data_IF_152339562086
#
_entry.id   IF_152339562086
#
_cell.length_a   1.000
_cell.length_b   1.000
_cell.length_c   1.000
_cell.angle_alpha   90.00
_cell.angle_beta   90.00
_cell.angle_gamma   90.00
#
_symmetry.space_group_name_H-M   'P 1'
#
loop_
_entity.id
_entity.type
_entity.pdbx_description
1 polymer ?
#
# COMPACT_ATOMS: atom_id res chain seq x y z
N UNK A 1 -3.40 37.65 -61.51
CA UNK A 1 -3.87 38.46 -60.15
C UNK A 1 -3.60 37.51 -58.98
N UNK A 2 -2.78 37.36 -58.28
CA UNK A 2 -2.48 36.55 -57.40
C UNK A 2 -2.75 37.72 -55.84
N UNK A 3 -2.79 36.53 -54.49
CA UNK A 3 -2.63 36.48 -53.83
C UNK A 3 -2.66 38.02 -52.82
N UNK A 4 -4.06 38.03 -51.95
CA UNK A 4 -3.79 39.11 -50.23
C UNK A 4 -4.98 38.48 -49.49
N UNK A 5 -4.19 36.96 -49.03
CA UNK A 5 -5.23 37.00 -47.87
C UNK A 5 -4.53 37.01 -46.77
N UNK A 6 -4.82 38.21 -46.27
CA UNK A 6 -4.21 38.34 -45.01
C UNK A 6 -3.78 37.86 -43.40
N UNK A 7 -2.56 37.08 -43.65
CA UNK A 7 -2.43 36.87 -42.41
C UNK A 7 -2.22 37.70 -41.51
N UNK A 8 -3.39 37.13 -40.55
CA UNK A 8 -3.25 37.46 -39.21
C UNK A 8 -2.30 36.92 -38.37
N UNK A 9 -1.20 38.51 -37.67
CA UNK A 9 -0.51 37.61 -37.25
C UNK A 9 -0.44 37.01 -36.00
N UNK A 10 -0.38 35.78 -36.20
CA UNK A 10 -0.52 34.93 -34.67
C UNK A 10 0.95 35.37 -34.11
N UNK A 11 0.58 35.64 -32.62
CA UNK A 11 1.58 35.65 -31.75
C UNK A 11 2.27 34.64 -31.22
N UNK A 12 3.91 35.07 -31.60
CA UNK A 12 4.89 33.45 -31.29
C UNK A 12 4.19 32.58 -29.85
N UNK A 13 3.79 31.57 -30.59
CA UNK A 13 3.23 30.08 -29.46
C UNK A 13 4.69 29.97 -29.20
N UNK A 14 4.57 29.95 -27.33
CA UNK A 14 5.82 29.58 -26.53
C UNK A 14 5.88 27.85 -27.11
N UNK A 15 7.39 27.56 -27.03
CA UNK A 15 8.02 26.27 -27.21
C UNK A 15 8.17 25.57 -25.57
N UNK A 16 7.68 24.54 -25.58
CA UNK A 16 8.30 23.38 -24.71
C UNK A 16 9.74 24.08 -23.90
N UNK A 17 10.83 24.20 -24.99
CA UNK A 17 12.07 24.39 -24.70
C UNK A 17 11.89 25.97 -23.89
N UNK A 18 10.97 26.86 -23.94
CA UNK A 18 10.74 27.94 -23.50
C UNK A 18 10.38 28.20 -22.07
N UNK A 19 9.34 27.29 -21.94
CA UNK A 19 8.63 26.83 -20.67
C UNK A 19 9.41 26.02 -19.85
N UNK A 20 10.33 25.53 -20.41
CA UNK A 20 11.24 24.60 -19.20
C UNK A 20 12.22 25.74 -18.65
N UNK A 21 12.83 26.97 -19.72
CA UNK A 21 13.91 27.63 -19.12
C UNK A 21 13.13 28.69 -18.35
N UNK A 22 11.95 28.83 -18.32
CA UNK A 22 11.10 29.86 -17.51
C UNK A 22 10.81 28.96 -15.90
N UNK A 23 10.43 28.15 -15.97
CA UNK A 23 10.73 27.13 -14.97
C UNK A 23 11.55 26.67 -13.95
N UNK A 24 12.89 27.13 -14.80
CA UNK A 24 14.05 26.54 -14.52
C UNK A 24 14.49 28.16 -13.81
N UNK A 25 14.06 29.30 -14.18
CA UNK A 25 14.25 30.36 -12.92
C UNK A 25 13.64 30.97 -12.14
N UNK A 26 11.94 30.08 -12.22
CA UNK A 26 11.20 30.50 -11.15
C UNK A 26 10.76 29.53 -10.31
N UNK A 27 11.23 28.47 -10.40
CA UNK A 27 10.38 27.30 -9.42
C UNK A 27 11.48 27.43 -8.57
N UNK A 28 11.41 26.90 -7.29
CA UNK A 28 12.26 26.57 -6.48
C UNK A 28 12.95 25.66 -6.40
N UNK A 29 14.42 25.55 -6.27
CA UNK A 29 15.47 24.70 -6.25
C UNK A 29 15.25 23.61 -4.94
N UNK A 30 14.92 23.97 -3.71
CA UNK A 30 15.35 23.54 -2.38
C UNK A 30 13.80 24.41 -2.00
N UNK A 31 13.25 23.24 -0.77
CA UNK A 31 12.21 23.43 -0.29
C UNK A 31 12.41 24.77 1.03
N UNK A 32 11.89 25.47 0.56
CA UNK A 32 11.41 27.04 1.46
C UNK A 32 10.45 26.98 1.98
N UNK A 33 10.39 26.72 3.40
CA UNK A 33 8.77 27.56 4.05
C UNK A 33 7.46 26.95 3.08
N UNK A 34 6.82 25.83 3.02
CA UNK A 34 5.61 24.57 2.79
C UNK A 34 5.38 24.43 1.11
N UNK A 35 6.75 25.30 0.13
CA UNK A 35 6.47 24.91 -1.11
C UNK A 35 6.66 23.33 -1.34
N UNK A 36 5.47 22.90 -2.06
CA UNK A 36 5.64 21.68 -2.19
C UNK A 36 6.20 21.29 -3.72
N UNK A 37 5.83 22.06 -4.79
CA UNK A 37 5.71 21.98 -6.06
C UNK A 37 7.08 22.15 -6.03
N UNK A 38 8.30 21.41 -6.35
CA UNK A 38 9.45 22.28 -6.56
C UNK A 38 10.20 21.84 -8.56
N UNK A 39 11.34 22.74 -8.31
CA UNK A 39 11.21 22.81 -10.07
C UNK A 39 11.83 21.16 -10.36
N UNK A 40 12.38 19.57 -9.60
CA UNK A 40 12.37 18.69 -10.13
C UNK A 40 11.34 18.33 -10.03
N UNK A 41 10.16 18.09 -9.66
CA UNK A 41 8.65 17.38 -9.49
C UNK A 41 8.42 18.15 -10.88
N UNK A 42 8.52 19.06 -11.08
CA UNK A 42 7.99 19.77 -12.32
C UNK A 42 8.69 19.09 -13.96
N UNK A 43 9.97 19.00 -13.66
CA UNK A 43 10.48 18.84 -14.69
C UNK A 43 10.22 16.95 -14.44
N UNK A 44 10.13 16.27 -13.72
CA UNK A 44 9.91 14.56 -13.54
C UNK A 44 8.24 14.51 -14.18
N UNK A 45 7.75 15.57 -13.62
CA UNK A 45 5.89 15.03 -14.29
C UNK A 45 6.25 15.59 -15.83
N UNK A 46 6.38 16.45 -16.39
CA UNK A 46 7.25 16.87 -17.66
C UNK A 46 7.61 15.94 -18.77
N UNK A 47 8.74 14.73 -17.57
CA UNK A 47 9.25 13.67 -18.61
C UNK A 47 8.57 12.63 -18.97
N UNK A 48 7.60 12.35 -17.13
CA UNK A 48 6.79 11.34 -17.42
C UNK A 48 5.96 11.28 -18.36
N UNK A 49 5.11 12.54 -18.82
CA UNK A 49 4.06 12.77 -19.90
C UNK A 49 4.69 12.75 -21.04
N UNK A 50 5.68 12.76 -21.08
CA UNK A 50 6.35 12.63 -22.65
C UNK A 50 6.74 11.29 -22.54
N UNK A 51 7.19 10.38 -21.88
CA UNK A 51 7.37 9.13 -21.56
C UNK A 51 6.25 7.98 -21.97
N UNK A 52 4.86 8.69 -21.74
CA UNK A 52 3.80 7.90 -21.91
C UNK A 52 3.32 8.65 -23.30
N UNK A 53 4.30 8.93 -23.77
CA UNK A 53 3.10 9.88 -25.11
C UNK A 53 2.02 10.84 -25.05
N UNK A 54 2.26 11.24 -24.08
CA UNK A 54 1.21 13.23 -23.91
C UNK A 54 1.23 13.68 -25.37
N UNK A 55 0.53 14.48 -25.88
CA UNK A 55 0.75 15.81 -26.48
C UNK A 55 1.54 16.51 -26.19
N UNK A 56 2.69 17.15 -26.42
CA UNK A 56 3.26 18.64 -26.50
C UNK A 56 2.48 19.67 -25.74
N UNK A 57 1.35 19.99 -25.72
CA UNK A 57 0.42 20.73 -25.43
C UNK A 57 0.45 20.93 -24.17
N UNK A 58 0.29 19.43 -23.54
CA UNK A 58 0.04 18.79 -22.41
C UNK A 58 1.34 19.19 -21.47
N UNK A 59 2.06 18.48 -22.11
CA UNK A 59 3.82 18.63 -21.29
C UNK A 59 3.98 19.90 -20.78
N UNK A 60 3.53 21.17 -22.24
CA UNK A 60 3.75 22.80 -21.78
C UNK A 60 2.98 23.05 -20.75
N UNK A 61 1.41 22.61 -20.89
CA UNK A 61 0.34 22.57 -20.28
C UNK A 61 0.67 22.70 -18.84
N UNK A 62 1.84 21.38 -18.22
CA UNK A 62 2.22 20.77 -16.60
C UNK A 62 3.52 21.84 -16.31
N UNK A 63 4.25 22.54 -17.03
CA UNK A 63 4.96 23.77 -16.57
C UNK A 63 4.10 25.09 -16.66
N UNK A 64 3.06 25.24 -17.30
CA UNK A 64 2.80 26.90 -17.45
C UNK A 64 1.72 26.96 -16.30
N UNK A 65 1.22 25.70 -15.60
CA UNK A 65 0.30 25.91 -15.05
C UNK A 65 1.16 26.46 -13.09
N UNK A 66 2.23 26.34 -13.25
CA UNK A 66 3.37 26.25 -12.01
C UNK A 66 4.00 27.60 -12.23
N UNK A 67 3.66 28.56 -13.23
CA UNK A 67 4.14 30.15 -13.60
C UNK A 67 3.38 30.82 -12.96
N UNK A 68 3.92 32.35 -12.52
CA UNK A 68 2.76 33.19 -11.97
C UNK A 68 1.63 33.60 -13.69
N UNK A 69 1.08 33.87 -12.46
CA UNK A 69 -0.27 34.14 -13.99
C UNK A 69 0.06 35.31 -14.98
N UNK A 70 0.36 36.43 -14.40
CA UNK A 70 1.28 37.06 -15.34
C UNK A 70 2.26 36.48 -16.42
N UNK A 71 3.16 35.35 -16.19
CA UNK A 71 4.47 34.96 -17.07
C UNK A 71 3.21 34.32 -18.13
N UNK A 72 2.42 33.12 -17.19
CA UNK A 72 1.76 32.38 -17.59
C UNK A 72 0.41 32.64 -18.75
N UNK A 73 -0.11 34.09 -18.81
CA UNK A 73 -0.86 34.81 -19.53
C UNK A 73 -0.53 35.18 -20.78
N UNK A 74 0.86 35.32 -20.90
CA UNK A 74 1.89 35.87 -21.98
C UNK A 74 1.96 34.80 -22.97
N UNK A 75 2.07 33.60 -22.00
CA UNK A 75 2.86 32.44 -22.62
C UNK A 75 2.12 31.16 -23.05
N UNK A 76 0.98 31.02 -22.49
CA UNK A 76 -0.34 30.18 -23.09
C UNK A 76 -1.05 30.70 -24.41
N UNK A 77 -0.86 29.16 -25.44
CA UNK A 77 -1.87 29.86 -26.32
C UNK A 77 -3.31 30.25 -26.30
N UNK A 78 -3.62 30.78 -26.92
CA UNK A 78 -5.50 31.37 -27.01
C UNK A 78 -6.18 29.89 -26.36
N UNK A 79 -5.96 29.29 -27.04
CA UNK A 79 -6.75 27.51 -27.30
C UNK A 79 -6.31 26.95 -25.65
N UNK A 80 -5.36 27.27 -24.89
CA UNK A 80 -5.22 26.26 -23.74
C UNK A 80 -5.30 27.31 -22.48
N UNK A 81 -5.65 28.63 -22.58
CA UNK A 81 -5.88 29.65 -21.32
C UNK A 81 -6.42 29.03 -20.27
N UNK A 82 -7.96 28.59 -20.82
CA UNK A 82 -9.09 28.09 -20.19
C UNK A 82 -8.45 26.85 -19.18
N UNK A 83 -7.22 26.15 -19.98
CA UNK A 83 -7.15 24.81 -18.90
C UNK A 83 -6.21 25.00 -17.89
N UNK A 84 -5.73 25.98 -17.55
CA UNK A 84 -4.61 26.70 -16.43
C UNK A 84 -5.22 26.89 -15.10
N UNK A 85 -6.85 27.78 -15.28
CA UNK A 85 -7.27 28.04 -14.26
C UNK A 85 -7.87 26.84 -13.55
N UNK A 86 -8.37 25.79 -14.57
CA UNK A 86 -8.84 24.17 -14.53
C UNK A 86 -7.70 23.18 -13.37
N UNK A 87 -6.77 22.99 -14.32
CA UNK A 87 -5.49 22.47 -13.40
C UNK A 87 -5.31 22.81 -11.83
N UNK A 88 -5.21 24.23 -11.91
CA UNK A 88 -4.85 24.68 -10.51
C UNK A 88 -6.31 24.32 -10.01
N UNK A 89 -7.14 24.64 -10.03
CA UNK A 89 -8.80 24.09 -9.21
C UNK A 89 -8.75 22.78 -8.97
N UNK A 90 -8.37 21.93 -9.60
CA UNK A 90 -8.21 20.43 -9.22
C UNK A 90 -7.32 20.03 -8.15
N UNK A 91 -5.87 20.35 -8.11
CA UNK A 91 -4.73 21.12 -7.15
C UNK A 91 -5.68 22.06 -5.81
N UNK A 92 -5.69 22.70 -5.85
CA UNK A 92 -6.86 23.21 -4.71
C UNK A 92 -7.65 22.17 -4.51
N UNK A 93 -8.78 21.56 -5.14
CA UNK A 93 -9.39 20.78 -4.48
C UNK A 93 -8.67 19.55 -3.90
N UNK A 94 -7.52 18.85 -4.13
CA UNK A 94 -6.62 18.20 -3.75
C UNK A 94 -6.07 18.40 -2.59
N UNK A 95 -5.67 19.54 -2.64
CA UNK A 95 -5.10 20.39 -1.23
C UNK A 95 -6.49 20.51 -0.10
N UNK A 96 -7.81 20.84 -0.39
CA UNK A 96 -8.87 20.78 0.57
C UNK A 96 -8.65 19.62 1.13
N UNK A 97 -9.33 18.31 0.41
CA UNK A 97 -9.38 17.15 0.40
C UNK A 97 -8.68 16.87 1.43
N UNK A 98 -7.67 17.21 1.34
CA UNK A 98 -6.52 16.47 2.45
C UNK A 98 -6.42 17.59 4.12
N UNK A 99 -7.08 18.28 3.67
CA UNK A 99 -7.24 19.51 4.63
C UNK A 99 -8.57 19.26 5.68
N UNK A 100 -9.21 18.71 5.16
CA UNK A 100 -10.85 18.55 5.72
C UNK A 100 -11.03 16.67 6.73
N UNK A 101 -9.21 16.69 7.23
CA UNK A 101 -9.11 14.88 7.57
C UNK A 101 -8.75 15.15 8.99
N UNK A 102 -10.50 16.00 10.20
CA UNK A 102 -10.38 16.39 11.04
C UNK A 102 -10.71 15.23 12.16
N UNK A 103 -10.83 14.78 12.99
CA UNK A 103 -11.27 13.65 13.95
C UNK A 103 -12.76 14.50 14.66
N UNK A 104 -12.52 15.25 14.76
CA UNK A 104 -13.45 15.85 15.83
C UNK A 104 -15.34 15.29 15.43
N UNK A 105 -15.46 14.79 14.50
CA UNK A 105 -17.03 14.06 14.35
C UNK A 105 -16.99 12.43 14.18
N UNK A 106 -17.46 12.37 15.76
CA UNK A 106 -17.33 10.64 16.05
C UNK A 106 -18.75 9.98 15.46
N UNK A 107 -19.22 10.67 13.94
CA UNK A 107 -20.36 10.00 13.06
C UNK A 107 -19.09 9.49 12.19
N UNK A 108 -19.53 7.88 11.91
CA UNK A 108 -19.30 7.42 10.54
C UNK A 108 -19.25 8.02 9.12
N UNK A 109 -18.53 8.86 9.25
CA UNK A 109 -18.83 9.85 7.83
C UNK A 109 -17.72 9.26 7.06
N UNK A 110 -18.70 8.33 5.97
CA UNK A 110 -18.13 8.22 4.80
C UNK A 110 -17.16 9.34 4.06
N UNK A 111 -15.81 9.36 3.68
CA UNK A 111 -15.30 10.52 3.44
C UNK A 111 -15.69 10.44 1.84
N UNK A 112 -16.18 12.08 2.38
CA UNK A 112 -16.97 12.52 0.38
C UNK A 112 -15.67 12.40 -0.06
N UNK A 113 -16.78 11.60 -1.30
CA UNK A 113 -15.31 11.02 -2.19
C UNK A 113 -15.14 12.39 -3.19
N UNK A 114 -13.71 12.18 -2.95
CA UNK A 114 -12.53 13.38 -4.46
C UNK A 114 -13.62 13.38 -5.21
N UNK A 115 -14.26 14.20 -5.91
CA UNK A 115 -14.93 14.24 -6.85
C UNK A 115 -14.17 15.40 -8.15
N UNK A 116 -13.78 14.78 -9.05
CA UNK A 116 -13.00 15.77 -10.21
C UNK A 116 -13.65 15.45 -11.55
N UNK A 117 -14.81 14.64 -12.08
CA UNK A 117 -15.45 14.19 -12.83
C UNK A 117 -16.14 15.46 -13.79
N UNK A 118 -16.29 16.61 -13.19
CA UNK A 118 -16.65 17.72 -14.25
C UNK A 118 -15.21 18.36 -14.66
N UNK A 119 -13.92 18.47 -14.28
CA UNK A 119 -13.07 19.03 -14.85
C UNK A 119 -12.31 18.26 -16.06
N UNK A 120 -11.81 19.18 -16.96
CA UNK A 120 -11.31 18.41 -18.17
C UNK A 120 -9.97 17.39 -17.64
N UNK A 121 -10.27 16.21 -18.75
CA UNK A 121 -9.31 15.10 -18.75
C UNK A 121 -7.85 15.60 -18.37
N UNK A 122 -7.57 16.52 -19.37
CA UNK A 122 -5.97 17.01 -19.11
C UNK A 122 -5.76 17.54 -17.86
N UNK A 123 -6.69 18.32 -16.90
CA UNK A 123 -6.34 18.86 -15.52
C UNK A 123 -6.00 17.55 -14.44
N UNK A 124 -6.90 16.56 -14.94
CA UNK A 124 -6.98 15.31 -13.58
C UNK A 124 -5.58 14.40 -14.16
N UNK A 125 -5.16 14.37 -15.21
CA UNK A 125 -3.78 13.45 -15.72
C UNK A 125 -2.36 14.79 -15.15
N UNK A 126 -2.74 16.13 -15.11
CA UNK A 126 -1.62 16.75 -14.80
C UNK A 126 -1.52 16.98 -13.53
N UNK A 127 -2.75 16.84 -12.86
CA UNK A 127 -2.60 16.78 -11.34
C UNK A 127 -2.06 15.70 -10.54
N UNK A 128 -2.56 14.31 -11.08
CA UNK A 128 -2.24 12.98 -10.96
C UNK A 128 -1.46 12.64 -10.77
N UNK A 129 -0.31 12.95 -12.18
CA UNK A 129 1.19 12.65 -12.39
C UNK A 129 1.77 13.55 -11.28
N UNK A 130 1.52 15.20 -11.21
CA UNK A 130 2.19 16.07 -10.07
C UNK A 130 1.46 14.92 -8.46
N UNK A 131 0.72 15.05 -8.30
CA UNK A 131 0.99 14.40 -6.69
C UNK A 131 1.60 12.94 -6.70
N UNK A 132 1.53 11.77 -7.51
CA UNK A 132 2.87 10.52 -7.88
C UNK A 132 3.61 11.27 -7.67
N UNK A 133 4.43 12.08 -8.56
CA UNK A 133 5.67 12.46 -8.51
C UNK A 133 6.48 13.27 -7.12
N UNK A 134 5.34 13.45 -6.17
CA UNK A 134 5.73 13.73 -5.15
C UNK A 134 5.46 13.00 -3.91
N UNK A 135 4.74 12.10 -4.21
CA UNK A 135 4.50 10.65 -3.44
C UNK A 135 6.46 9.79 -3.82
N UNK A 136 6.38 9.74 -4.88
CA UNK A 136 7.95 8.56 -5.27
C UNK A 136 9.16 10.13 -5.15
N UNK A 137 8.94 11.02 -4.82
CA UNK A 137 10.26 12.14 -4.00
C UNK A 137 10.24 11.79 -2.30
N UNK A 138 9.12 10.86 -2.18
CA UNK A 138 9.04 10.97 -0.44
C UNK A 138 8.77 12.63 0.20
N UNK A 139 8.21 13.04 -0.55
CA UNK A 139 7.43 14.69 0.21
C UNK A 139 6.29 14.05 0.60
N UNK A 140 5.72 13.04 0.68
CA UNK A 140 4.61 12.86 1.35
C UNK A 140 4.47 13.90 2.85
N UNK A 141 5.18 14.18 3.71
CA UNK A 141 5.30 14.40 5.04
C UNK A 141 5.58 15.74 5.07
N UNK A 142 6.20 15.86 3.38
CA UNK A 142 6.33 17.80 3.33
C UNK A 142 5.20 18.12 2.81
N UNK A 143 4.04 17.87 2.04
CA UNK A 143 3.09 17.74 1.65
C UNK A 143 2.34 18.06 2.86
N UNK A 144 2.03 17.13 3.60
CA UNK A 144 1.17 17.06 5.02
C UNK A 144 1.57 18.35 5.60
N UNK A 145 2.71 18.67 5.91
CA UNK A 145 3.02 19.90 6.67
C UNK A 145 2.63 21.29 6.12
N UNK A 146 2.47 21.14 4.59
CA UNK A 146 2.01 22.06 3.92
C UNK A 146 0.66 22.64 4.09
N UNK A 147 -0.04 21.72 4.62
CA UNK A 147 -1.38 21.84 4.81
C UNK A 147 -2.05 22.17 5.79
N UNK A 148 -2.96 23.13 5.87
CA UNK A 148 -3.25 23.92 6.93
C UNK A 148 -4.84 23.83 7.10
N UNK A 149 -5.26 23.56 8.28
CA UNK A 149 -4.28 22.92 9.62
C UNK A 149 -3.99 21.73 9.09
N UNK A 150 -2.57 21.86 9.92
CA UNK A 150 -1.55 20.24 9.48
C UNK A 150 -2.63 19.18 9.98
N UNK A 151 -3.39 18.10 9.17
CA UNK A 151 -3.90 16.92 9.48
C UNK A 151 -3.43 15.92 10.37
N UNK A 152 -4.40 14.91 10.67
CA UNK A 152 -3.49 13.88 11.45
C UNK A 152 -2.66 12.83 10.40
N UNK A 153 -1.74 12.37 10.96
CA UNK A 153 -1.03 11.28 9.56
C UNK A 153 -2.57 10.33 9.53
N UNK A 154 -2.88 10.17 10.23
CA UNK A 154 -3.62 8.90 9.49
C UNK A 154 -5.00 9.10 9.13
N UNK A 155 -5.33 10.28 9.14
CA UNK A 155 -6.55 10.95 8.51
C UNK A 155 -6.07 10.98 7.19
N UNK A 156 -4.94 12.03 7.06
CA UNK A 156 -4.16 12.42 5.73
C UNK A 156 -3.69 11.34 5.11
N UNK A 157 -3.41 10.04 5.50
CA UNK A 157 -3.47 9.43 4.04
C UNK A 157 -4.41 8.49 4.19
N UNK A 158 -5.80 8.30 4.90
CA UNK A 158 -6.96 8.52 4.26
C UNK A 158 -7.48 8.99 3.47
N UNK A 159 -7.71 10.35 3.25
CA UNK A 159 -8.13 11.20 2.53
C UNK A 159 -7.21 11.37 0.97
N UNK A 160 -5.11 11.19 1.20
CA UNK A 160 -4.79 10.78 0.51
C UNK A 160 -5.17 9.37 -0.34
N UNK A 161 -5.47 8.52 0.01
CA UNK A 161 -6.62 7.28 -0.59
C UNK A 161 -7.44 7.33 -1.08
N UNK A 162 -8.54 8.49 -0.63
CA UNK A 162 -9.72 8.56 -1.82
C UNK A 162 -9.41 9.85 -2.60
N UNK A 163 -8.49 10.59 -2.36
CA UNK A 163 -8.28 11.56 -3.57
C UNK A 163 -7.26 10.53 -4.82
N UNK A 164 -6.90 9.28 -4.26
CA UNK A 164 -6.16 8.76 -5.08
C UNK A 164 -7.31 7.66 -6.28
N UNK A 165 -7.86 7.48 -5.53
CA UNK A 165 -9.41 6.38 -6.37
C UNK A 165 -10.51 7.35 -6.57
N UNK A 166 -10.79 8.67 -6.28
CA UNK A 166 -11.41 10.01 -6.85
C UNK A 166 -11.27 9.79 -8.86
N UNK A 167 -9.83 10.40 -8.54
CA UNK A 167 -8.83 10.31 -9.91
C UNK A 167 -8.55 9.39 -10.65
N UNK A 168 -8.20 8.53 -9.88
CA UNK A 168 -8.38 7.12 -11.20
C UNK A 168 -9.50 6.52 -11.69
N UNK A 169 -10.81 6.94 -11.15
CA UNK A 169 -12.11 6.87 -11.37
C UNK A 169 -12.33 7.64 -12.49
N UNK A 170 -11.80 8.68 -12.43
CA UNK A 170 -11.99 9.70 -13.87
C UNK A 170 -10.87 10.34 -14.36
N UNK A 171 -9.66 9.24 -14.32
CA UNK A 171 -8.70 9.46 -15.57
C UNK A 171 -9.24 8.95 -16.61
N UNK A 172 -8.60 9.69 -17.77
CA UNK A 172 -8.53 8.84 -19.06
C UNK A 172 -7.76 7.96 -19.78
N UNK A 173 -6.66 8.20 -18.91
CA UNK A 173 -5.32 7.26 -18.72
C UNK A 173 -4.81 6.65 -17.91
N UNK A 174 -3.55 6.13 -17.66
CA UNK A 174 -3.22 5.28 -16.50
C UNK A 174 -2.86 6.24 -15.28
N UNK A 175 -2.75 7.39 -15.40
CA UNK A 175 -1.76 8.34 -14.58
C UNK A 175 -2.65 8.09 -13.15
N UNK A 176 -4.18 7.62 -12.84
CA UNK A 176 -4.61 7.53 -12.21
C UNK A 176 -4.49 6.12 -11.08
N UNK A 177 -4.20 5.22 -12.13
CA UNK A 177 -4.03 3.82 -11.52
C UNK A 177 -2.20 3.81 -11.37
N UNK A 178 -1.51 4.60 -11.67
CA UNK A 178 -0.32 4.87 -11.29
C UNK A 178 0.07 5.41 -10.07
N UNK A 179 -0.51 6.80 -9.99
CA UNK A 179 -0.99 6.98 -8.86
C UNK A 179 -1.51 6.78 -7.62
N UNK A 180 -2.63 5.86 -7.65
CA UNK A 180 -3.36 4.71 -6.62
C UNK A 180 -1.89 4.00 -6.26
N UNK A 181 -1.37 3.28 -6.97
CA UNK A 181 -0.33 2.56 -7.01
C UNK A 181 0.92 3.07 -5.99
N UNK A 182 1.04 4.47 -5.73
CA UNK A 182 2.21 4.96 -5.50
C UNK A 182 2.21 5.36 -4.26
N UNK A 183 0.38 5.73 -4.47
CA UNK A 183 -0.07 5.76 -2.65
C UNK A 183 -0.34 5.12 -1.71
N UNK A 184 -0.39 3.96 -2.23
CA UNK A 184 -0.88 2.61 -1.13
C UNK A 184 1.09 2.24 -1.16
N UNK A 185 1.49 2.23 -1.88
CA UNK A 185 3.16 2.40 -1.53
C UNK A 185 3.90 2.90 -0.25
N UNK A 186 3.05 4.30 -0.46
CA UNK A 186 3.66 5.06 0.62
C UNK A 186 2.66 4.63 2.08
N UNK A 187 1.41 4.40 1.91
CA UNK A 187 1.23 3.80 3.04
C UNK A 187 1.37 2.62 3.76
N UNK A 188 2.11 1.95 2.60
CA UNK A 188 2.91 0.68 3.07
C UNK A 188 4.29 0.98 4.27
N UNK A 189 5.25 1.98 3.54
CA UNK A 189 5.92 2.71 4.11
C UNK A 189 5.86 2.97 5.48
N UNK A 190 5.21 3.75 5.77
CA UNK A 190 4.38 4.29 6.55
C UNK A 190 3.99 3.26 7.90
N UNK A 191 3.59 2.25 7.88
CA UNK A 191 3.18 1.18 8.77
C UNK A 191 1.33 1.22 8.67
N UNK A 192 0.88 1.62 7.95
CA UNK A 192 -0.59 1.69 7.85
C UNK A 192 -0.90 0.97 7.18
N UNK A 193 -0.82 0.15 6.39
CA UNK A 193 -1.28 -0.90 5.53
C UNK A 193 -2.57 -1.96 6.18
N UNK A 194 -2.48 -2.02 6.93
CA UNK A 194 -3.16 -2.91 8.18
C UNK A 194 -4.95 -2.25 8.49
N UNK A 195 -4.63 -0.55 8.49
CA UNK A 195 -6.03 0.18 8.91
C UNK A 195 -6.68 0.68 7.65
N UNK A 196 -5.60 1.13 6.29
CA UNK A 196 -5.91 1.86 5.50
C UNK A 196 -6.29 0.81 4.55
N UNK A 197 -5.25 -0.28 4.52
CA UNK A 197 -5.79 -1.14 2.83
C UNK A 197 -6.32 -2.53 3.79
N UNK A 198 -7.13 -2.53 4.25
CA UNK A 198 -7.97 -3.75 4.83
C UNK A 198 -8.40 -4.15 3.86
N UNK A 199 -9.10 -3.60 2.74
CA UNK A 199 -9.32 -4.46 1.43
C UNK A 199 -8.59 -5.34 0.60
N UNK A 200 -7.28 -4.76 0.57
CA UNK A 200 -5.82 -6.03 -0.24
C UNK A 200 -5.35 -6.62 0.83
N UNK A 201 -5.49 -6.49 2.18
CA UNK A 201 -5.12 -7.22 2.92
C UNK A 201 -5.86 -8.93 2.91
N UNK A 202 -5.44 -9.67 2.04
CA UNK A 202 -5.95 -10.92 2.54
C UNK A 202 -5.28 -11.72 3.36
N UNK A 203 -5.23 -11.25 4.44
CA UNK A 203 -4.74 -11.89 5.49
C UNK A 203 -5.77 -13.20 5.99
N UNK A 204 -5.34 -14.31 5.53
CA UNK A 204 -5.74 -15.77 4.90
C UNK A 204 -5.39 -16.10 7.00
N UNK A 205 -6.28 -16.62 7.75
CA UNK A 205 -5.95 -16.75 8.75
C UNK A 205 -5.93 -18.44 9.00
N UNK A 206 -5.01 -19.42 8.96
CA UNK A 206 -5.08 -20.58 9.45
C UNK A 206 -5.61 -20.81 10.63
N UNK A 207 -6.18 -21.51 10.78
CA UNK A 207 -7.02 -21.89 12.62
C UNK A 207 -6.90 -23.79 12.69
N UNK A 208 -6.06 -23.94 14.00
CA UNK A 208 -5.75 -25.09 14.29
C UNK A 208 -6.33 -25.56 15.23
N UNK A 209 -7.98 -25.99 15.35
CA UNK A 209 -8.86 -26.53 16.44
C UNK A 209 -8.44 -28.48 16.59
N UNK A 210 -8.61 -28.36 17.94
CA UNK A 210 -8.74 -30.00 18.48
C UNK A 210 -9.80 -31.12 17.55
N UNK A 211 -9.22 -32.30 17.09
CA UNK A 211 -10.59 -33.08 17.16
C UNK A 211 -11.32 -33.56 18.18
N UNK A 212 -12.27 -34.09 18.51
CA UNK A 212 -13.05 -34.43 19.21
C UNK A 212 -12.94 -35.67 19.51
N UNK A 213 -11.84 -36.33 19.12
CA UNK A 213 -10.99 -37.57 19.87
C UNK A 213 -9.69 -37.38 20.21
N UNK A 214 -9.44 -35.83 20.90
CA UNK A 214 -7.92 -36.08 21.37
C UNK A 214 -8.62 -36.03 22.98
N UNK A 215 -7.85 -36.53 23.63
CA UNK A 215 -8.04 -36.36 24.88
C UNK A 215 -7.33 -34.30 25.56
N UNK A 216 -8.23 -33.46 26.35
CA UNK A 216 -8.35 -32.42 26.36
C UNK A 216 -6.73 -32.26 27.16
N UNK A 217 -6.29 -32.96 27.96
CA UNK A 217 -4.83 -32.72 28.58
C UNK A 217 -3.80 -32.61 27.65
N UNK A 218 -3.90 -33.89 26.74
CA UNK A 218 -2.60 -34.17 25.80
C UNK A 218 -3.22 -33.05 24.46
N UNK A 219 -4.40 -32.61 24.23
CA UNK A 219 -4.97 -31.79 23.01
C UNK A 219 -4.73 -30.22 23.49
N UNK A 220 -4.39 -29.73 24.76
CA UNK A 220 -3.75 -28.44 25.16
C UNK A 220 -2.47 -28.37 25.23
N UNK A 221 -1.58 -29.75 25.47
CA UNK A 221 -0.15 -30.18 25.45
C UNK A 221 -0.26 -29.69 23.99
N UNK A 222 -0.55 -30.02 23.11
CA UNK A 222 -0.46 -30.15 21.63
C UNK A 222 -0.33 -28.92 20.80
N UNK A 223 -1.53 -28.20 21.17
CA UNK A 223 -1.63 -25.95 20.42
C UNK A 223 -0.63 -25.77 21.25
N UNK A 224 -0.03 -25.83 22.96
CA UNK A 224 0.91 -24.74 23.25
C UNK A 224 2.04 -25.65 22.94
N UNK A 225 2.50 -26.51 22.27
CA UNK A 225 3.53 -26.80 20.93
C UNK A 225 3.46 -26.30 20.10
N UNK A 226 2.50 -26.67 19.50
CA UNK A 226 2.13 -25.94 18.11
C UNK A 226 2.39 -24.31 18.20
N UNK A 227 1.99 -23.83 18.83
CA UNK A 227 2.05 -22.55 19.22
C UNK A 227 3.96 -22.05 19.67
N UNK A 228 3.94 -22.42 20.35
CA UNK A 228 5.57 -22.65 20.15
C UNK A 228 6.12 -22.42 18.99
N UNK A 229 6.38 -24.08 18.33
CA UNK A 229 6.93 -24.05 16.95
C UNK A 229 6.30 -22.81 16.18
N UNK A 230 5.11 -22.57 15.80
CA UNK A 230 5.16 -21.26 15.22
C UNK A 230 6.08 -20.50 15.35
N UNK A 231 6.04 -20.11 16.52
CA UNK A 231 6.32 -18.73 17.07
C UNK A 231 8.03 -18.86 16.66
N UNK A 232 8.49 -19.82 16.97
CA UNK A 232 9.98 -20.04 16.67
C UNK A 232 10.45 -19.83 15.78
N UNK A 233 9.32 -20.15 14.57
CA UNK A 233 9.85 -19.70 13.12
C UNK A 233 9.08 -17.98 12.94
N UNK A 234 9.26 -17.26 13.89
CA UNK A 234 8.92 -15.98 13.89
C UNK A 234 7.69 -15.60 13.04
N UNK A 235 6.82 -16.55 13.12
CA UNK A 235 5.52 -16.52 12.42
C UNK A 235 4.36 -15.77 13.59
N UNK A 236 3.70 -14.86 13.06
CA UNK A 236 2.38 -14.13 14.03
C UNK A 236 1.39 -15.13 13.93
N UNK A 237 1.39 -15.58 15.16
CA UNK A 237 0.65 -16.61 15.93
C UNK A 237 -0.32 -16.35 17.03
N UNK A 238 -2.00 -16.55 16.85
CA UNK A 238 -2.55 -15.96 18.07
C UNK A 238 -3.53 -17.09 18.82
N UNK A 239 -4.01 -17.00 19.54
CA UNK A 239 -4.78 -18.72 20.68
C UNK A 239 -6.06 -17.90 21.08
N UNK A 240 -6.50 -18.67 20.49
CA UNK A 240 -7.95 -18.47 21.37
C UNK A 240 -8.49 -19.54 22.50
N UNK A 241 -9.27 -18.72 23.87
CA UNK A 241 -9.39 -19.25 25.26
C UNK A 241 -10.44 -18.98 25.49
N UNK A 242 -11.04 -20.14 26.18
CA UNK A 242 -12.47 -20.28 26.86
C UNK A 242 -12.39 -20.67 28.18
N UNK A 243 -12.94 -20.15 28.93
CA UNK A 243 -12.49 -20.88 30.50
C UNK A 243 -10.95 -20.96 31.06
N UNK A 244 -10.29 -20.27 30.33
CA UNK A 244 -9.01 -20.21 31.08
C UNK A 244 -8.08 -21.48 29.99
N UNK A 245 -8.31 -22.21 29.48
CA UNK A 245 -8.29 -23.49 28.49
C UNK A 245 -7.94 -22.81 26.59
N UNK A 246 -6.86 -23.58 26.58
CA UNK A 246 -6.63 -23.19 24.88
C UNK A 246 -6.96 -23.96 23.78
N UNK A 247 -8.11 -23.36 23.36
CA UNK A 247 -9.00 -23.99 22.26
C UNK A 247 -8.32 -24.21 20.92
N UNK A 248 -7.60 -23.53 20.20
CA UNK A 248 -7.35 -23.55 19.01
C UNK A 248 -6.14 -22.27 18.91
N UNK A 249 -5.20 -22.61 18.22
CA UNK A 249 -4.08 -22.08 17.43
C UNK A 249 -4.55 -21.01 15.95
N UNK A 250 -3.94 -20.14 16.22
CA UNK A 250 -4.67 -18.97 14.83
C UNK A 250 -2.92 -18.57 13.92
N UNK A 251 -2.35 -19.32 13.15
CA UNK A 251 -1.75 -18.72 12.47
C UNK A 251 -1.76 -17.42 10.80
N UNK A 252 -1.13 -16.61 11.38
CA UNK A 252 -1.53 -15.20 10.20
C UNK A 252 -0.92 -15.60 9.19
N UNK A 253 -1.42 -15.78 8.22
CA UNK A 253 -0.59 -15.76 6.37
C UNK A 253 -0.60 -14.42 6.10
N UNK A 254 0.50 -13.97 6.35
CA UNK A 254 0.62 -12.33 6.00
C UNK A 254 0.69 -12.28 4.38
N UNK A 255 -0.52 -12.33 3.60
CA UNK A 255 -0.27 -12.29 2.34
C UNK A 255 0.58 -10.57 2.23
N UNK A 256 1.79 -10.36 1.86
CA UNK A 256 2.46 -9.39 1.46
C UNK A 256 2.27 -9.69 0.09
N UNK A 257 1.06 -8.90 -0.54
CA UNK A 257 1.50 -8.48 -1.55
C UNK A 257 2.36 -7.49 -2.11
N UNK A 258 3.39 -8.14 -2.28
CA UNK A 258 4.83 -7.45 -3.25
C UNK A 258 5.37 -8.43 -4.33
N UNK A 259 5.24 -7.97 -5.52
CA UNK A 259 5.55 -8.52 -7.00
C UNK A 259 5.23 -9.73 -7.65
N UNK A 260 5.27 -10.94 -5.90
CA UNK A 260 5.51 -12.66 -6.31
C UNK A 260 4.43 -13.03 -5.82
N UNK A 261 3.81 -12.50 -4.34
CA UNK A 261 2.81 -13.36 -3.70
C UNK A 261 3.24 -14.97 -3.46
N UNK A 262 4.42 -14.93 -3.61
CA UNK A 262 5.19 -16.34 -2.98
C UNK A 262 5.28 -16.56 -1.27
N UNK A 263 5.85 -15.33 -0.69
CA UNK A 263 5.33 -15.12 0.61
C UNK A 263 4.36 -15.97 1.11
N UNK A 264 3.24 -15.78 0.78
CA UNK A 264 1.89 -16.21 1.42
C UNK A 264 2.25 -17.65 0.95
N UNK A 265 1.97 -17.96 0.04
CA UNK A 265 1.83 -19.40 -0.33
C UNK A 265 3.16 -20.29 0.34
N UNK A 266 3.99 -20.13 1.00
CA UNK A 266 4.82 -20.11 1.62
C UNK A 266 4.36 -20.65 2.92
N UNK A 267 3.98 -19.84 3.52
CA UNK A 267 2.80 -20.13 4.90
C UNK A 267 1.60 -21.22 4.77
N UNK A 268 0.81 -20.83 3.44
CA UNK A 268 -0.02 -21.66 3.19
C UNK A 268 -0.04 -23.07 3.05
N UNK A 269 1.09 -23.42 2.50
CA UNK A 269 2.37 -24.85 2.33
C UNK A 269 2.63 -25.32 3.56
N UNK A 270 3.21 -24.50 4.50
CA UNK A 270 3.55 -24.46 6.00
C UNK A 270 2.38 -25.15 6.76
N UNK A 271 0.97 -24.56 6.65
CA UNK A 271 -0.11 -24.75 7.17
C UNK A 271 -0.56 -25.99 6.92
N UNK A 272 -0.83 -26.46 5.32
CA UNK A 272 -0.81 -27.56 4.38
C UNK A 272 0.03 -28.99 5.18
N UNK A 273 1.00 -28.94 5.19
CA UNK A 273 1.77 -29.12 5.74
C UNK A 273 1.75 -30.10 7.06
N UNK A 274 1.46 -28.95 8.31
CA UNK A 274 0.85 -29.34 9.50
C UNK A 274 -0.07 -30.60 9.36
N UNK A 275 -1.35 -29.47 8.48
CA UNK A 275 -2.69 -30.30 8.94
C UNK A 275 -2.31 -31.68 8.20
N UNK A 276 -1.41 -32.26 7.11
CA UNK A 276 -1.62 -33.46 7.05
C UNK A 276 -1.00 -34.25 7.76
N UNK A 277 0.46 -33.69 8.60
CA UNK A 277 0.84 -34.76 9.49
C UNK A 277 0.39 -34.69 10.71
N UNK A 278 -0.63 -33.93 10.93
CA UNK A 278 -1.12 -34.07 12.53
C UNK A 278 -2.80 -33.63 12.05
N UNK A 279 -2.90 -34.59 11.14
CA UNK A 279 -4.80 -35.03 10.58
C UNK A 279 -5.45 -36.03 11.65
N UNK A 280 -5.07 -36.59 12.20
CA UNK A 280 -5.62 -36.89 14.30
C UNK A 280 -5.98 -35.99 14.69
N UNK A 281 -4.77 -35.25 15.06
CA UNK A 281 -5.03 -34.20 16.50
C UNK A 281 -5.54 -32.92 15.73
N UNK A 282 -5.36 -32.19 14.76
CA UNK A 282 -6.24 -31.45 14.46
C UNK A 282 -7.37 -31.18 13.48
N UNK A 283 -8.23 -30.23 13.08
CA UNK A 283 -8.91 -30.12 12.04
C UNK A 283 -8.47 -28.31 12.00
N UNK A 284 -8.61 -28.61 10.89
CA UNK A 284 -7.74 -26.78 10.09
C UNK A 284 -8.54 -26.56 9.13
N UNK A 285 -8.75 -25.45 9.77
CA UNK A 285 -9.53 -24.16 8.33
C UNK A 285 -8.77 -23.01 8.29
N UNK A 286 -9.25 -22.72 7.00
CA UNK A 286 -8.83 -21.60 6.51
C UNK A 286 -9.71 -20.31 6.16
N UNK A 287 -9.24 -19.58 6.68
CA UNK A 287 -10.40 -18.63 7.12
C UNK A 287 -10.13 -17.14 6.63
N UNK A 288 -10.97 -16.29 6.34
CA UNK A 288 -10.26 -14.99 5.81
C UNK A 288 -10.78 -13.94 7.14
N UNK A 289 -9.54 -12.92 7.44
CA UNK A 289 -9.93 -12.20 8.84
C UNK A 289 -11.33 -11.36 8.64
N UNK A 290 -11.83 -11.38 8.23
CA UNK A 290 -13.16 -11.00 8.27
C UNK A 290 -14.26 -11.96 8.73
N UNK A 291 -13.89 -13.23 8.27
CA UNK A 291 -14.80 -14.32 9.23
C UNK A 291 -15.00 -14.82 11.00
N UNK A 292 -13.67 -14.11 10.82
CA UNK A 292 -13.02 -14.53 12.35
C UNK A 292 -14.04 -13.79 13.55
N UNK A 293 -14.45 -14.61 14.31
CA UNK A 293 -15.52 -14.63 15.53
C UNK A 293 -14.72 -13.95 16.75
N UNK A 294 -14.68 -12.87 17.21
CA UNK A 294 -13.42 -11.88 18.31
C UNK A 294 -12.62 -11.51 17.52
N UNK A 295 -11.79 -10.58 18.74
CA UNK A 295 -10.65 -10.10 18.32
C UNK A 295 -9.08 -10.98 18.91
N UNK A 296 -8.84 -11.47 18.21
CA UNK A 296 -7.21 -12.39 17.74
C UNK A 296 -6.37 -11.30 18.00
N UNK A 297 -5.31 -11.33 19.13
CA UNK A 297 -4.31 -11.30 19.25
C UNK A 297 -2.88 -11.75 18.86
N UNK A 298 -2.83 -11.39 17.05
CA UNK A 298 -1.31 -11.88 16.68
C UNK A 298 -0.43 -11.45 17.52
N UNK A 299 0.91 -12.75 17.95
CA UNK A 299 1.77 -11.87 18.88
C UNK A 299 3.11 -12.58 17.91
N UNK A 300 4.42 -12.73 17.76
CA UNK A 300 5.70 -13.27 17.50
C UNK A 300 6.37 -13.57 18.78
N UNK A 301 7.00 -13.89 18.42
CA UNK A 301 7.94 -14.09 19.70
C UNK A 301 9.07 -13.15 20.30
N UNK A 302 9.20 -12.82 21.38
CA UNK A 302 10.17 -11.92 21.71
C UNK A 302 11.50 -12.16 21.59
N UNK A 303 11.99 -11.26 21.25
CA UNK A 303 14.09 -11.47 21.06
C UNK A 303 14.78 -10.92 22.16
N UNK A 304 15.17 -11.76 22.96
CA UNK A 304 15.88 -12.03 24.09
C UNK A 304 17.23 -11.51 24.32
N UNK A 305 17.66 -11.95 22.79
CA UNK A 305 19.28 -11.56 22.16
C UNK A 305 19.02 -12.19 20.91
N UNK A 306 20.41 -11.25 20.77
CA UNK A 306 20.82 -11.22 18.98
C UNK A 306 20.63 -12.63 18.31
N UNK A 307 21.42 -14.08 19.34
CA UNK A 307 21.75 -15.13 18.76
C UNK A 307 20.47 -15.84 18.28
N UNK A 308 19.32 -15.60 18.85
CA UNK A 308 18.11 -16.05 18.95
C UNK A 308 17.31 -15.11 17.83
N UNK A 309 17.52 -13.62 17.81
CA UNK A 309 17.07 -12.88 16.37
C UNK A 309 17.67 -13.45 15.62
N UNK A 310 19.27 -14.04 15.20
CA UNK A 310 19.53 -14.33 13.84
C UNK A 310 18.99 -15.64 13.73
N UNK A 311 18.98 -16.70 14.82
CA UNK A 311 18.30 -18.18 14.09
C UNK A 311 16.77 -17.85 14.03
N UNK A 312 15.86 -17.02 14.42
CA UNK A 312 14.68 -16.91 13.78
C UNK A 312 14.61 -16.25 12.30
N UNK A 313 15.26 -15.31 12.10
CA UNK A 313 15.64 -14.95 10.48
C UNK A 313 16.13 -15.55 10.25
N UNK A 314 16.86 -16.59 10.15
CA UNK A 314 17.62 -18.06 9.31
C UNK A 314 16.16 -18.32 8.84
N UNK A 315 15.72 -19.53 9.77
CA UNK A 315 14.35 -20.62 10.07
C UNK A 315 13.44 -19.79 9.02
N UNK A 316 13.18 -17.85 9.18
CA UNK A 316 11.47 -17.57 8.77
C UNK A 316 11.91 -17.46 7.08
N UNK A 317 13.62 -16.83 6.89
CA UNK A 317 13.88 -16.64 5.75
C UNK A 317 14.31 -17.92 4.64
N UNK A 318 14.72 -18.80 5.59
CA UNK A 318 14.51 -19.70 4.50
C UNK A 318 13.00 -20.30 4.15
N UNK A 319 12.30 -20.54 5.42
CA UNK A 319 10.52 -20.98 5.35
C UNK A 319 10.23 -20.31 3.95
N UNK A 320 10.03 -18.76 3.82
CA UNK A 320 10.02 -18.15 2.68
C UNK A 320 10.25 -18.16 1.34
N UNK A 321 11.60 -18.82 1.03
CA UNK A 321 12.00 -18.80 0.21
C UNK A 321 11.58 -20.70 -0.96
N UNK A 322 11.14 -21.56 0.51
CA UNK A 322 11.14 -22.77 0.26
C UNK A 322 9.76 -23.07 -0.63
N UNK A 323 9.90 -24.08 -2.01
CA UNK A 323 9.43 -23.70 -3.26
C UNK A 323 9.05 -25.45 -3.18
N UNK A 324 9.05 -25.79 -1.67
CA UNK A 324 8.77 -27.51 -1.49
C UNK A 324 7.27 -27.49 -0.99
N UNK A 325 6.77 -28.52 -1.91
CA UNK A 325 5.16 -28.69 -1.49
C UNK A 325 4.97 -28.89 -0.02
N UNK A 326 6.37 -29.90 1.19
CA UNK A 326 5.98 -29.86 2.18
C UNK A 326 7.39 -29.12 2.88
N UNK A 327 6.84 -27.96 3.56
CA UNK A 327 8.55 -27.29 3.64
C UNK A 327 9.13 -27.54 5.15
N UNK A 328 8.65 -28.01 5.81
CA UNK A 328 8.70 -28.96 6.85
C UNK A 328 9.62 -30.46 7.07
N UNK A 329 10.01 -31.09 5.63
CA UNK A 329 10.81 -31.75 5.66
C UNK A 329 12.24 -31.63 5.52
N UNK A 330 12.58 -30.33 5.51
CA UNK A 330 14.07 -29.93 5.79
C UNK A 330 14.16 -29.34 6.84
N UNK A 331 13.00 -29.24 8.00
CA UNK A 331 13.14 -28.70 9.62
C UNK A 331 12.63 -30.01 10.52
N UNK A 332 11.65 -30.98 9.68
CA UNK A 332 11.59 -32.33 10.71
C UNK A 332 11.73 -33.52 9.72
N UNK A 333 12.56 -34.39 10.23
CA UNK A 333 12.46 -35.90 10.05
C UNK A 333 11.57 -36.35 10.51
N UNK A 334 10.31 -36.29 10.00
CA UNK A 334 9.15 -37.06 11.08
C UNK A 334 8.30 -37.77 9.84
N UNK A 335 7.99 -39.26 10.35
CA UNK A 335 7.09 -39.28 9.19
C UNK A 335 5.59 -38.97 9.30
N UNK A 336 4.97 -38.77 8.01
CA UNK A 336 3.46 -38.39 7.96
C UNK A 336 2.12 -39.02 8.86
N UNK A 337 2.22 -40.60 8.85
CA UNK A 337 1.71 -41.43 8.89
C UNK A 337 1.53 -42.11 10.29
N UNK A 338 1.46 -41.74 11.46
CA UNK A 338 1.58 -42.12 12.90
C UNK A 338 -0.44 -42.46 13.03
N UNK A 339 -0.12 -43.00 13.95
CA UNK A 339 -1.26 -43.31 14.64
C UNK A 339 -1.77 -42.11 15.28
N UNK A 340 -2.96 -41.73 16.29
CA UNK A 340 -3.24 -40.21 17.03
C UNK A 340 -2.38 -40.37 17.94
N UNK A 341 -1.74 -41.65 18.70
CA UNK A 341 -0.57 -41.10 19.93
C UNK A 341 0.80 -41.00 19.33
N UNK A 342 1.31 -41.33 18.19
CA UNK A 342 2.15 -41.16 17.99
C UNK A 342 2.22 -39.66 17.10
N UNK A 343 1.51 -39.17 16.52
CA UNK A 343 1.20 -37.63 16.32
C UNK A 343 1.38 -36.60 17.38
N UNK A 344 0.58 -37.17 18.46
CA UNK A 344 0.53 -36.51 19.78
C UNK A 344 2.27 -36.35 20.20
N UNK A 345 2.94 -37.91 20.54
CA UNK A 345 4.60 -37.28 20.93
C UNK A 345 4.99 -36.86 19.69
N UNK A 346 4.70 -36.75 18.29
CA UNK A 346 5.63 -35.81 17.42
C UNK A 346 5.08 -34.57 17.66
N UNK A 347 4.35 -33.74 17.91
CA UNK A 347 4.25 -32.53 18.05
C UNK A 347 4.40 -32.04 19.38
N UNK A 348 4.82 -32.51 20.70
CA UNK A 348 5.72 -32.20 21.77
C UNK A 348 6.97 -32.09 21.67
N UNK A 349 7.23 -33.35 20.42
CA UNK A 349 8.74 -33.24 20.25
C UNK A 349 8.95 -31.67 19.30
N UNK A 350 7.82 -30.94 18.53
CA UNK A 350 8.03 -29.63 17.81
C UNK A 350 8.79 -28.52 18.78
N UNK A 351 8.30 -28.42 20.02
CA UNK A 351 8.71 -27.73 21.04
C UNK A 351 9.80 -27.38 21.85
N UNK A 352 10.70 -28.69 21.50
CA UNK A 352 11.88 -29.07 21.64
C UNK A 352 12.98 -28.46 20.63
N UNK A 353 12.43 -28.17 19.87
CA UNK A 353 13.49 -28.08 18.20
C UNK A 353 13.74 -26.51 17.81
#
# INVERSE_FOLDING_TARGET
MQNQIFSEGGAPQITLSEALASAVKILPRKPRGGEVLMLDVALRATADLAEHNHPEDDQLLALLWLLPDDIAAHRTPGSMKTLLPKIRGVWAGILSALSEAHPEIETHLESTPFDAGDEPPVARVIAATYLRMLLESGAAESLRSSVKPVPEREAFYQSLLAVAEGLKKNSPDLSGDLLLEAVKRVIRAEGLKQKLLSGEVRDTIWTFALRPQVPAAEGEAALRSLRSFLTGFRLSAAVSMTEGRVEAVHLLAEEAKGETGEKGAAIERLAASLAVRFSKVFIVVRLQRKEVQGELMFHRAGITGWHMGLRYKGRHDQLLRSQEADPLTEFLQMEPSGGLKTQLEQIEKLSSN
#
